data_IF_275272800867
#
_entry.id   IF_275272800867
#
_cell.length_a   1.000
_cell.length_b   1.000
_cell.length_c   1.000
_cell.angle_alpha   90.00
_cell.angle_beta   90.00
_cell.angle_gamma   90.00
#
_symmetry.space_group_name_H-M   'P 1'
#
loop_
_entity.id
_entity.type
_entity.pdbx_description
1 polymer ?
#
# COMPACT_ATOMS: atom_id res chain seq x y z
N UNK A 1 7.87 -16.02 -0.69
CA UNK A 1 7.25 -16.60 0.53
C UNK A 1 6.72 -18.26 0.39
N UNK A 2 7.27 -18.90 1.33
CA UNK A 2 7.27 -20.11 1.74
C UNK A 2 5.62 -20.70 2.07
N UNK A 3 5.06 -21.45 1.69
CA UNK A 3 3.55 -21.74 1.98
C UNK A 3 3.21 -23.48 2.82
N UNK A 4 2.49 -23.56 3.10
CA UNK A 4 2.02 -25.14 3.03
C UNK A 4 2.96 -25.65 3.75
N UNK A 5 3.57 -26.92 3.08
CA UNK A 5 4.02 -28.11 3.74
C UNK A 5 5.66 -27.84 3.88
N UNK A 6 5.97 -27.05 3.08
CA UNK A 6 7.56 -26.29 3.08
C UNK A 6 7.52 -25.27 4.02
N UNK A 7 6.26 -24.39 4.17
CA UNK A 7 6.68 -23.12 5.07
C UNK A 7 6.66 -23.89 6.78
N UNK A 8 5.70 -25.37 6.65
CA UNK A 8 5.84 -25.92 8.28
C UNK A 8 7.19 -26.35 8.44
N UNK A 9 8.15 -27.23 7.51
CA UNK A 9 9.47 -27.25 7.55
C UNK A 9 10.07 -26.58 8.01
N UNK A 10 10.22 -25.81 7.14
CA UNK A 10 11.30 -24.40 7.29
C UNK A 10 10.82 -23.38 8.77
N UNK A 11 9.74 -23.26 9.03
CA UNK A 11 9.68 -22.93 9.92
C UNK A 11 9.52 -23.40 11.36
N UNK A 12 9.49 -25.24 11.44
CA UNK A 12 10.65 -26.06 12.48
C UNK A 12 11.67 -26.03 12.39
N UNK A 13 12.30 -26.11 11.19
CA UNK A 13 14.16 -25.93 11.73
C UNK A 13 14.59 -24.68 12.01
N UNK A 14 13.67 -23.39 11.96
CA UNK A 14 13.94 -22.23 12.75
C UNK A 14 13.61 -22.21 13.72
N UNK A 15 12.52 -22.78 14.55
CA UNK A 15 11.94 -23.19 15.89
C UNK A 15 12.94 -22.24 16.87
N UNK A 16 14.47 -22.45 16.94
CA UNK A 16 15.27 -21.70 17.51
C UNK A 16 15.46 -20.33 17.69
N UNK A 17 14.91 -19.45 16.54
CA UNK A 17 14.98 -18.58 16.05
C UNK A 17 13.35 -17.33 16.56
N UNK A 18 13.86 -16.03 17.19
CA UNK A 18 12.57 -15.11 17.43
C UNK A 18 11.56 -15.16 16.22
N UNK A 19 10.09 -15.29 16.17
CA UNK A 19 9.53 -15.44 15.42
C UNK A 19 9.52 -14.29 13.87
N UNK A 20 10.08 -13.31 14.33
CA UNK A 20 10.46 -12.12 12.84
C UNK A 20 11.50 -12.95 12.28
N UNK A 21 12.35 -13.77 12.62
CA UNK A 21 13.46 -14.03 11.89
C UNK A 21 13.55 -15.34 11.02
N UNK A 22 12.15 -16.07 12.08
CA UNK A 22 11.32 -17.20 11.21
C UNK A 22 10.77 -16.65 9.93
N UNK A 23 9.81 -15.70 10.44
CA UNK A 23 9.25 -15.45 9.23
C UNK A 23 10.57 -14.95 7.84
N UNK A 24 10.84 -13.72 8.25
CA UNK A 24 12.33 -13.73 7.33
C UNK A 24 12.50 -14.95 6.69
N UNK A 25 13.20 -15.49 7.04
CA UNK A 25 13.85 -16.59 6.83
C UNK A 25 12.62 -17.85 5.93
N UNK A 26 11.41 -17.85 5.93
CA UNK A 26 10.44 -18.44 5.28
C UNK A 26 9.81 -17.34 3.87
N UNK A 27 10.75 -16.06 3.70
CA UNK A 27 10.13 -15.38 2.64
C UNK A 27 8.99 -14.02 3.03
N UNK A 28 9.09 -14.16 3.99
CA UNK A 28 7.62 -13.24 4.57
C UNK A 28 8.46 -11.69 4.77
N UNK A 29 8.86 -11.18 3.84
CA UNK A 29 9.92 -9.64 3.37
C UNK A 29 8.67 -9.27 2.43
N UNK A 30 8.58 -7.71 2.64
CA UNK A 30 7.86 -6.98 1.78
C UNK A 30 9.10 -6.21 0.22
N UNK A 31 9.01 -5.42 -0.12
CA UNK A 31 10.32 -4.93 -0.49
C UNK A 31 11.03 -3.44 -0.19
N UNK A 32 10.28 -3.24 0.49
CA UNK A 32 10.81 -1.91 1.67
C UNK A 32 11.80 -2.47 2.72
N UNK A 33 11.67 -3.77 3.07
CA UNK A 33 12.60 -4.78 4.00
C UNK A 33 11.39 -4.81 4.77
N UNK A 34 10.33 -4.53 4.93
CA UNK A 34 8.95 -4.50 6.26
C UNK A 34 8.71 -6.22 6.58
N UNK A 35 8.36 -6.44 7.31
CA UNK A 35 8.51 -7.43 7.97
C UNK A 35 6.22 -8.18 7.68
N UNK A 36 6.20 -9.10 6.89
CA UNK A 36 4.63 -9.61 6.67
C UNK A 36 4.29 -10.68 7.49
N UNK A 37 4.40 -10.16 8.68
CA UNK A 37 3.89 -10.92 10.14
C UNK A 37 2.20 -11.22 10.05
N UNK A 38 1.20 -10.60 9.46
CA UNK A 38 0.02 -11.11 8.99
C UNK A 38 -0.21 -12.13 7.94
N UNK A 39 0.71 -11.84 7.42
CA UNK A 39 0.60 -13.14 6.22
C UNK A 39 1.23 -14.32 6.12
N UNK A 40 2.37 -14.39 6.96
CA UNK A 40 3.18 -15.64 7.48
C UNK A 40 2.32 -16.22 8.46
N UNK A 41 1.54 -15.41 9.29
CA UNK A 41 0.71 -16.53 10.53
C UNK A 41 -0.47 -16.67 9.70
N UNK A 42 -1.03 -16.01 8.95
CA UNK A 42 -2.33 -16.85 8.06
C UNK A 42 -1.58 -17.81 7.33
N UNK A 43 -0.47 -17.88 6.91
CA UNK A 43 -0.11 -19.12 5.96
C UNK A 43 0.33 -20.06 6.44
N UNK A 44 1.06 -20.13 8.16
CA UNK A 44 0.97 -21.03 9.02
C UNK A 44 -0.18 -21.39 9.64
N UNK A 45 -1.42 -20.83 9.57
CA UNK A 45 -2.42 -21.61 10.58
C UNK A 45 -3.43 -22.23 8.94
N UNK A 46 -3.67 -21.74 7.79
CA UNK A 46 -4.09 -22.45 6.71
C UNK A 46 -3.12 -23.68 6.53
N UNK A 47 -1.81 -23.48 6.64
CA UNK A 47 -0.83 -24.64 6.10
C UNK A 47 -1.20 -25.54 7.45
N UNK A 48 -1.25 -25.41 9.02
CA UNK A 48 -1.34 -26.27 9.58
C UNK A 48 -3.01 -27.14 9.61
N UNK A 49 -4.07 -26.09 9.35
CA UNK A 49 -5.41 -26.66 8.90
C UNK A 49 -5.14 -27.41 7.75
N UNK A 50 -4.26 -27.29 6.70
CA UNK A 50 -4.66 -28.34 5.43
C UNK A 50 -4.14 -29.35 6.00
N UNK A 51 -2.99 -29.56 6.95
CA UNK A 51 -2.51 -30.99 6.91
C UNK A 51 -3.36 -31.80 8.26
N UNK A 52 -4.04 -30.92 8.57
CA UNK A 52 -5.06 -31.65 9.33
C UNK A 52 -6.43 -31.86 8.63
N UNK A 53 -6.11 -31.77 7.42
CA UNK A 53 -7.65 -32.07 6.72
C UNK A 53 -8.69 -31.07 7.05
N UNK A 54 -8.28 -29.80 7.62
CA UNK A 54 -9.54 -28.57 7.59
C UNK A 54 -8.65 -27.69 6.58
N UNK A 55 -10.18 -27.12 5.98
CA UNK A 55 -10.09 -25.74 4.91
C UNK A 55 -10.27 -24.65 6.00
N UNK A 56 -9.06 -23.68 6.18
CA UNK A 56 -10.25 -22.17 6.57
C UNK A 56 -11.42 -21.54 6.07
N UNK A 57 -12.28 -20.99 6.30
CA UNK A 57 -13.36 -20.20 5.67
C UNK A 57 -12.25 -19.12 4.86
N UNK A 58 -12.71 -19.32 3.50
CA UNK A 58 -11.43 -18.78 2.26
C UNK A 58 -12.48 -16.90 2.34
N UNK A 59 -12.26 -16.15 3.14
CA UNK A 59 -12.01 -14.88 2.97
C UNK A 59 -11.96 -14.57 1.74
N UNK A 60 -12.81 -13.80 1.13
CA UNK A 60 -12.19 -13.86 -0.61
C UNK A 60 -11.17 -12.60 -0.71
N UNK A 61 -10.78 -12.36 0.00
CA UNK A 61 -9.15 -11.41 -0.06
C UNK A 61 -8.09 -12.42 -1.21
N UNK A 62 -8.40 -12.73 -2.29
CA UNK A 62 -7.70 -13.06 -2.78
C UNK A 62 -7.01 -11.61 -3.25
N UNK A 63 -5.48 -11.11 -2.35
CA UNK A 63 -4.60 -10.80 -2.66
C UNK A 63 -3.70 -11.04 -3.90
N UNK A 64 -4.76 -11.11 -5.08
CA UNK A 64 -3.84 -11.13 -6.59
C UNK A 64 -3.71 -9.77 -6.69
N UNK A 65 -2.17 -9.44 -6.94
CA UNK A 65 -1.76 -7.87 -6.87
C UNK A 65 -2.43 -7.28 -8.11
N UNK A 66 -3.52 -6.59 -7.92
CA UNK A 66 -4.06 -5.25 -8.15
C UNK A 66 -3.86 -4.02 -7.71
N UNK A 67 -3.54 -3.06 -8.28
CA UNK A 67 -3.50 -2.05 -8.20
C UNK A 67 -4.74 -1.36 -8.50
N UNK A 68 -5.92 -2.24 -8.06
CA UNK A 68 -7.13 -1.71 -8.09
C UNK A 68 -7.48 -0.64 -6.82
N UNK A 69 -5.74 0.41 -6.77
CA UNK A 69 -6.26 1.39 -6.06
C UNK A 69 -7.68 2.46 -6.59
N UNK A 70 -8.31 2.99 -5.96
CA UNK A 70 -9.06 4.13 -6.16
C UNK A 70 -9.03 4.46 -7.13
N UNK A 71 -9.88 4.33 -8.50
CA UNK A 71 -9.68 5.06 -9.38
C UNK A 71 -10.21 6.35 -9.11
N UNK A 72 -9.17 7.53 -9.66
CA UNK A 72 -8.88 9.04 -9.30
C UNK A 72 -10.58 9.27 -10.05
N UNK A 73 -11.53 9.57 -9.44
CA UNK A 73 -13.13 9.98 -9.83
C UNK A 73 -12.89 11.46 -10.31
N UNK A 74 -11.70 12.08 -9.94
CA UNK A 74 -11.56 13.68 -10.43
C UNK A 74 -12.83 14.25 -9.45
N UNK A 75 -12.69 13.52 -8.18
CA UNK A 75 -13.02 14.06 -7.33
C UNK A 75 -12.50 13.90 -5.81
N UNK A 76 -12.56 15.58 -4.90
CA UNK A 76 -11.56 15.23 -3.85
C UNK A 76 -12.59 15.97 -2.89
N UNK A 77 -12.73 15.63 -1.57
CA UNK A 77 -13.26 16.38 -0.21
C UNK A 77 -12.34 17.02 0.34
N UNK A 78 -13.15 18.53 0.98
CA UNK A 78 -12.19 18.95 2.34
C UNK A 78 -12.23 17.68 3.58
N UNK A 79 -11.01 17.57 4.24
CA UNK A 79 -10.94 16.79 5.00
C UNK A 79 -11.54 17.44 6.38
N UNK A 80 -11.35 16.57 7.30
CA UNK A 80 -11.86 17.23 8.60
C UNK A 80 -11.20 18.42 8.88
N UNK A 81 -9.56 18.20 8.80
CA UNK A 81 -8.98 19.46 8.83
C UNK A 81 -8.84 20.91 8.37
N UNK A 82 -9.65 20.76 7.50
CA UNK A 82 -10.09 21.83 6.03
C UNK A 82 -8.70 21.93 5.35
N UNK A 83 -8.52 20.87 5.23
CA UNK A 83 -7.23 21.15 3.80
C UNK A 83 -8.03 20.01 2.75
N UNK A 84 -7.54 21.13 1.53
CA UNK A 84 -7.98 19.84 0.33
C UNK A 84 -6.80 19.41 -0.15
N UNK A 85 -6.81 18.46 -0.58
CA UNK A 85 -5.38 17.33 -1.15
C UNK A 85 -5.90 17.21 -2.49
N UNK A 86 -4.48 17.40 -3.51
CA UNK A 86 -4.49 16.98 -5.41
C UNK A 86 -3.84 15.77 -4.88
N UNK A 87 -4.27 14.72 -4.71
CA UNK A 87 -3.47 13.26 -5.15
C UNK A 87 -2.24 13.06 -6.55
N UNK A 88 -1.70 12.50 -6.76
CA UNK A 88 -0.48 12.55 -7.61
C UNK A 88 -1.11 11.93 -8.79
N UNK A 89 -2.00 11.28 -8.53
CA UNK A 89 -2.89 10.53 -9.95
C UNK A 89 -3.17 11.75 -11.22
N UNK A 90 -3.66 13.00 -10.48
CA UNK A 90 -3.61 14.57 -10.85
C UNK A 90 -2.36 15.22 -11.21
N UNK A 91 -1.57 15.09 -10.38
CA UNK A 91 0.11 16.00 -10.48
C UNK A 91 0.84 15.31 -11.76
N UNK A 92 0.57 13.96 -11.78
CA UNK A 92 1.26 13.08 -12.84
C UNK A 92 0.80 13.15 -14.00
N UNK A 93 -0.78 13.41 -14.47
CA UNK A 93 -1.45 13.78 -15.33
C UNK A 93 -1.08 15.04 -16.13
N UNK A 94 -0.50 15.82 -15.40
CA UNK A 94 -0.41 17.11 -15.48
C UNK A 94 1.58 17.58 -16.02
N UNK A 95 2.22 16.35 -15.12
CA UNK A 95 3.68 16.30 -15.37
C UNK A 95 4.24 17.26 -14.30
N UNK A 96 3.70 17.06 -13.15
CA UNK A 96 4.09 17.84 -12.72
C UNK A 96 5.53 17.11 -11.44
N UNK A 97 6.23 18.33 -11.55
CA UNK A 97 7.64 17.80 -11.06
C UNK A 97 7.85 18.15 -9.35
N UNK A 98 8.61 17.61 -8.15
CA UNK A 98 9.03 17.84 -7.37
C UNK A 98 9.72 19.12 -7.30
N UNK A 99 8.95 20.50 -6.34
CA UNK A 99 9.84 21.86 -6.20
C UNK A 99 8.96 22.38 -7.46
N UNK A 100 8.31 22.53 -8.02
CA UNK A 100 7.74 23.27 -9.06
C UNK A 100 6.75 24.11 -8.16
N UNK A 101 6.59 25.16 -8.19
CA UNK A 101 5.83 26.38 -7.01
C UNK A 101 4.57 26.70 -8.38
N UNK A 102 3.63 27.16 -7.24
CA UNK A 102 2.08 27.04 -8.06
C UNK A 102 1.54 28.44 -7.34
N UNK A 103 1.08 29.92 -7.78
CA UNK A 103 0.15 30.79 -7.41
C UNK A 103 -1.03 30.36 -6.99
N UNK A 104 -1.64 30.44 -5.89
CA UNK A 104 -3.06 29.97 -5.79
C UNK A 104 -4.24 31.14 -5.78
N UNK A 105 -4.61 31.15 -6.92
CA UNK A 105 -5.82 32.39 -7.09
C UNK A 105 -7.22 31.80 -6.56
N UNK A 106 -7.72 32.64 -5.87
CA UNK A 106 -9.34 32.07 -5.44
C UNK A 106 -10.73 33.20 -5.81
N UNK A 107 -11.26 32.50 -6.88
CA UNK A 107 -12.45 32.96 -7.16
C UNK A 107 -13.43 33.06 -6.61
N UNK A 108 -13.58 33.78 -5.77
CA UNK A 108 -15.02 33.82 -5.08
C UNK A 108 -16.42 33.60 -5.55
N UNK A 109 -16.53 34.53 -6.70
CA UNK A 109 -17.77 34.66 -7.43
C UNK A 109 -18.43 33.16 -7.72
N UNK A 110 -17.28 32.69 -8.38
CA UNK A 110 -17.30 31.23 -9.28
C UNK A 110 -17.50 30.01 -7.84
N UNK A 111 -16.84 30.17 -7.08
CA UNK A 111 -15.78 29.31 -5.71
C UNK A 111 -15.19 28.16 -6.75
N UNK A 112 -14.01 28.29 -7.66
CA UNK A 112 -13.10 27.69 -8.35
C UNK A 112 -11.42 28.54 -7.28
N UNK A 113 -10.66 27.10 -7.06
CA UNK A 113 -9.61 27.86 -6.75
C UNK A 113 -9.05 27.31 -8.18
N UNK A 114 -7.53 28.12 -8.38
CA UNK A 114 -6.73 28.01 -9.53
C UNK A 114 -5.38 28.10 -9.57
N UNK A 115 -5.17 27.12 -9.63
CA UNK A 115 -3.34 26.96 -9.62
C UNK A 115 -2.52 27.55 -11.23
N UNK A 116 -1.95 28.48 -10.82
CA UNK A 116 -1.29 29.32 -11.54
C UNK A 116 0.72 28.88 -11.24
N UNK A 117 1.02 28.26 -12.64
CA UNK A 117 2.70 27.82 -12.08
C UNK A 117 3.28 29.47 -12.38
N UNK A 118 4.06 29.13 -11.28
CA UNK A 118 4.90 29.72 -11.21
C UNK A 118 6.16 29.51 -11.82
N UNK A 119 6.70 30.38 -13.18
CA UNK A 119 7.74 30.54 -13.85
C UNK A 119 8.77 30.89 -13.17
N UNK A 120 9.54 29.69 -12.57
CA UNK A 120 11.14 30.09 -12.08
C UNK A 120 12.50 31.29 -12.82
N UNK A 121 11.97 31.97 -14.00
CA UNK A 121 12.33 32.93 -14.49
C UNK A 121 11.99 34.24 -14.45
N UNK A 122 12.38 34.76 -13.35
CA UNK A 122 12.75 36.58 -13.58
C UNK A 122 13.39 36.63 -12.65
N UNK A 123 13.97 37.33 -13.87
CA UNK A 123 15.91 37.51 -13.23
C UNK A 123 16.12 37.98 -11.87
#
# INVERSE_FOLDING_TARGET
MLVGKELLDKARSLSNRPEDDIARGCGYVGPSGRLLKKSFYRALVEAKAAAQGWQLPKSSSSSSGGSRGRQAEFRTRVHGNGNLLIGHAYTRRLGLEPGQEFKIELQRDSGMIVLQQMDQDQP
#
